data_IF_884692010887
#
_entry.id   IF_884692010887
#
_cell.length_a   1.000
_cell.length_b   1.000
_cell.length_c   1.000
_cell.angle_alpha   90.00
_cell.angle_beta   90.00
_cell.angle_gamma   90.00
#
_symmetry.space_group_name_H-M   'P 1'
#
loop_
_entity.id
_entity.type
_entity.pdbx_description
1 polymer ?
#
# COMPACT_ATOMS: atom_id res chain seq x y z
N UNK A 1 -16.87 9.91 -0.50
CA UNK A 1 -15.70 9.26 -1.78
C UNK A 1 -16.59 8.50 -2.25
N UNK A 2 -16.81 8.44 -3.68
CA UNK A 2 -17.41 7.46 -4.13
C UNK A 2 -16.21 6.22 -4.65
N UNK A 3 -16.20 5.18 -3.42
CA UNK A 3 -15.15 3.92 -3.77
C UNK A 3 -15.31 3.17 -5.31
N UNK A 4 -16.58 2.90 -5.78
CA UNK A 4 -16.98 2.55 -6.99
C UNK A 4 -16.22 3.48 -7.96
N UNK A 5 -15.84 4.52 -7.94
CA UNK A 5 -15.64 5.38 -8.95
C UNK A 5 -14.01 4.39 -9.73
N UNK A 6 -14.22 3.94 -10.99
CA UNK A 6 -13.25 3.81 -11.59
C UNK A 6 -12.34 4.05 -11.83
N UNK A 7 -11.06 4.02 -11.35
CA UNK A 7 -9.84 4.63 -11.89
C UNK A 7 -8.63 4.08 -12.90
N UNK A 8 -8.35 4.79 -14.09
CA UNK A 8 -7.57 4.36 -15.30
C UNK A 8 -6.47 5.15 -15.02
N UNK A 9 -5.23 4.14 -14.98
CA UNK A 9 -4.12 4.64 -14.94
C UNK A 9 -2.64 3.66 -15.82
N UNK A 10 -1.81 4.44 -15.85
CA UNK A 10 -1.00 3.54 -16.84
C UNK A 10 0.58 3.54 -16.25
N UNK A 11 0.64 2.14 -16.01
CA UNK A 11 2.07 1.70 -15.51
C UNK A 11 2.55 0.65 -16.18
N UNK A 12 4.02 1.77 -16.58
CA UNK A 12 4.88 1.14 -17.75
C UNK A 12 3.98 1.10 -18.92
N UNK A 13 4.07 -0.16 -20.04
CA UNK A 13 2.99 -0.46 -21.11
C UNK A 13 1.27 -0.52 -20.88
N UNK A 14 1.24 -1.03 -19.52
CA UNK A 14 0.32 -1.90 -19.58
C UNK A 14 -1.01 -0.50 -18.39
N UNK A 15 -2.33 -0.67 -19.15
CA UNK A 15 -3.26 0.18 -18.77
C UNK A 15 -4.34 -0.77 -17.50
N UNK A 16 -4.45 -0.20 -16.51
CA UNK A 16 -5.38 -0.67 -15.34
C UNK A 16 -6.17 -0.02 -14.70
N UNK A 17 -7.44 -0.69 -14.55
CA UNK A 17 -8.54 -0.04 -14.51
C UNK A 17 -9.28 -1.09 -13.26
N UNK A 18 -9.40 0.27 -12.22
CA UNK A 18 -9.69 -0.54 -11.12
C UNK A 18 -10.56 0.38 -10.41
N UNK A 19 -11.69 0.10 -9.22
CA UNK A 19 -12.23 0.62 -8.30
C UNK A 19 -11.08 1.29 -7.54
N UNK A 20 -12.04 2.77 -6.90
CA UNK A 20 -10.82 3.73 -6.11
C UNK A 20 -10.61 2.80 -4.61
N UNK A 21 -11.89 2.44 -4.47
CA UNK A 21 -11.83 1.47 -3.21
C UNK A 21 -10.66 0.18 -2.75
N UNK A 22 -10.75 -0.49 -3.81
CA UNK A 22 -9.68 -1.21 -4.11
C UNK A 22 -8.19 -0.57 -4.33
N UNK A 23 -7.67 0.46 -5.15
CA UNK A 23 -6.62 1.43 -4.94
C UNK A 23 -6.31 1.66 -3.44
N UNK A 24 -7.38 2.17 -2.83
CA UNK A 24 -7.11 2.42 -1.83
C UNK A 24 -6.39 1.53 -0.30
N UNK A 25 -7.46 0.42 -0.54
CA UNK A 25 -7.15 -0.54 -0.10
C UNK A 25 -5.75 -1.30 0.08
N UNK A 26 -5.09 -1.49 -1.73
CA UNK A 26 -3.93 -1.98 -1.83
C UNK A 26 -2.89 -1.08 -0.99
N UNK A 27 -3.01 0.69 -0.86
CA UNK A 27 -2.13 1.18 -0.63
C UNK A 27 -2.14 1.25 0.73
N UNK A 28 -3.45 1.51 1.38
CA UNK A 28 -3.65 1.43 2.39
C UNK A 28 -2.51 -0.43 3.36
N UNK A 29 -2.60 -1.04 2.79
CA UNK A 29 -2.31 -2.53 3.24
C UNK A 29 -0.39 -2.13 3.17
N UNK A 30 -0.33 -1.83 1.55
CA UNK A 30 1.13 -1.65 1.48
C UNK A 30 1.84 -0.64 2.48
N UNK A 31 0.82 0.67 2.82
CA UNK A 31 1.55 1.28 3.67
C UNK A 31 1.65 1.06 5.41
N UNK A 32 0.73 -0.10 5.25
CA UNK A 32 0.60 -0.88 6.94
C UNK A 32 1.80 -1.64 6.92
N UNK A 33 1.92 -2.50 6.24
CA UNK A 33 3.44 -3.08 6.02
C UNK A 33 4.44 -2.85 6.03
N UNK A 34 4.80 -1.47 5.51
CA UNK A 34 5.99 -1.00 5.77
C UNK A 34 6.48 -0.66 7.13
N UNK A 35 5.15 -0.01 7.69
CA UNK A 35 5.64 0.44 9.07
C UNK A 35 5.05 -0.63 9.65
N UNK A 36 4.52 -1.45 9.87
CA UNK A 36 4.99 -2.72 10.39
C UNK A 36 6.09 -3.57 10.56
N UNK A 37 7.02 -3.61 9.60
CA UNK A 37 8.15 -3.95 9.27
C UNK A 37 9.04 -2.99 10.07
N UNK A 38 9.31 -1.79 9.80
CA UNK A 38 9.77 -0.74 10.03
C UNK A 38 9.44 -0.76 12.32
N UNK A 39 8.79 -0.96 12.09
CA UNK A 39 8.65 -1.12 13.98
C UNK A 39 9.09 -1.73 13.96
N UNK A 40 9.20 -3.64 13.50
CA UNK A 40 9.68 -4.56 13.92
C UNK A 40 11.17 -4.28 13.81
N UNK A 41 11.90 -4.25 12.64
CA UNK A 41 13.10 -3.80 12.41
C UNK A 41 13.96 -3.01 13.89
N UNK A 42 13.14 -2.17 13.68
CA UNK A 42 13.69 -0.99 14.85
C UNK A 42 13.77 -1.67 16.48
N UNK A 43 12.87 -2.79 16.49
CA UNK A 43 12.61 -2.87 17.92
C UNK A 43 13.68 -4.77 18.02
N UNK A 44 13.65 -5.26 17.30
CA UNK A 44 14.63 -6.03 16.70
C UNK A 44 16.41 -5.70 17.50
N UNK A 45 16.86 -4.44 16.39
CA UNK A 45 18.11 -3.96 16.76
C UNK A 45 18.00 -3.72 18.21
N UNK A 46 17.26 -3.09 19.18
CA UNK A 46 16.91 -2.88 19.98
C UNK A 46 17.25 -3.30 20.98
N UNK A 47 16.37 -4.82 21.28
CA UNK A 47 16.69 -6.13 21.39
C UNK A 47 18.08 -6.93 21.27
N UNK A 48 19.09 -6.85 20.00
CA UNK A 48 20.36 -7.02 20.03
C UNK A 48 21.78 -6.46 20.48
N UNK A 49 21.12 -4.86 20.85
CA UNK A 49 22.25 -4.29 21.59
C UNK A 49 22.40 -4.44 23.01
#
# INVERSE_FOLDING_TARGET
MDFNKIIKFKIGKEDWEMPLGILLLLGGITLAMIIAGLFMGFKFGENMQ
#
